data_IF_844868030932
#
_entry.id   IF_844868030932
#
_cell.length_a   1.000
_cell.length_b   1.000
_cell.length_c   1.000
_cell.angle_alpha   90.00
_cell.angle_beta   90.00
_cell.angle_gamma   90.00
#
_symmetry.space_group_name_H-M   'P 1'
#
loop_
_entity.id
_entity.type
_entity.pdbx_description
1 polymer ?
#
# COMPACT_ATOMS: atom_id res chain seq x y z
N UNK A 1 -30.73 41.72 -3.55
CA UNK A 1 -29.97 40.80 -2.66
C UNK A 1 -28.86 39.51 -3.52
N UNK A 2 -27.56 39.38 -4.17
CA UNK A 2 -27.17 38.56 -5.34
C UNK A 2 -26.88 37.37 -4.27
N UNK A 3 -27.62 36.31 -4.52
CA UNK A 3 -27.44 34.62 -4.05
C UNK A 3 -26.01 34.80 -3.92
N UNK A 4 -25.77 34.05 -3.06
CA UNK A 4 -24.47 33.89 -2.55
C UNK A 4 -23.92 32.69 -3.29
N UNK A 5 -22.59 32.68 -3.61
CA UNK A 5 -21.89 31.91 -4.60
C UNK A 5 -21.71 30.38 -4.36
N UNK A 6 -22.19 29.82 -2.79
CA UNK A 6 -22.31 28.61 -2.24
C UNK A 6 -23.96 28.57 -2.57
N UNK A 7 -24.89 29.46 -1.99
CA UNK A 7 -25.74 29.09 -2.33
C UNK A 7 -26.04 28.59 -3.87
N UNK A 8 -25.59 29.11 -5.10
CA UNK A 8 -26.02 29.16 -6.32
C UNK A 8 -25.01 27.60 -6.42
N UNK A 9 -24.07 26.69 -6.12
CA UNK A 9 -23.33 25.71 -6.08
C UNK A 9 -24.24 24.85 -5.39
N UNK A 10 -24.80 25.28 -4.27
CA UNK A 10 -25.60 24.27 -3.18
C UNK A 10 -26.81 23.44 -4.20
N UNK A 11 -27.40 25.00 -4.91
CA UNK A 11 -28.74 24.80 -6.29
C UNK A 11 -28.49 23.54 -7.33
N UNK A 12 -27.06 23.54 -7.61
CA UNK A 12 -26.54 22.59 -8.89
C UNK A 12 -26.39 21.54 -8.90
N UNK A 13 -26.21 20.92 -7.69
CA UNK A 13 -26.21 19.83 -7.64
C UNK A 13 -26.25 19.16 -5.90
N UNK A 14 -27.00 18.54 -5.95
CA UNK A 14 -27.87 18.64 -4.31
C UNK A 14 -27.05 17.50 -3.91
N UNK A 15 -26.44 16.26 -4.38
CA UNK A 15 -25.50 15.43 -3.72
C UNK A 15 -24.19 15.41 -4.16
N UNK A 16 -22.95 14.95 -3.62
CA UNK A 16 -21.92 15.26 -3.95
C UNK A 16 -21.47 13.55 -4.65
N UNK A 17 -21.74 13.00 -5.29
CA UNK A 17 -21.79 11.34 -5.46
C UNK A 17 -20.77 10.95 -5.48
N UNK A 18 -19.61 11.31 -5.84
CA UNK A 18 -18.06 10.81 -5.84
C UNK A 18 -16.98 11.10 -4.72
N UNK A 19 -17.41 11.94 -4.18
CA UNK A 19 -16.86 12.37 -2.61
C UNK A 19 -17.46 11.12 -1.47
N UNK A 20 -19.07 10.91 -1.80
CA UNK A 20 -19.43 10.23 -0.98
C UNK A 20 -18.99 8.17 -1.53
N UNK A 21 -18.39 8.05 -2.32
CA UNK A 21 -18.10 6.77 -3.44
C UNK A 21 -16.44 6.76 -3.01
N UNK A 22 -15.49 7.50 -2.79
CA UNK A 22 -14.63 7.80 -2.42
C UNK A 22 -14.66 7.49 -0.89
N UNK A 23 -15.25 7.94 -0.19
CA UNK A 23 -15.32 7.78 1.27
C UNK A 23 -16.02 6.51 1.52
N UNK A 24 -17.35 5.93 1.14
CA UNK A 24 -17.32 4.49 1.38
C UNK A 24 -16.27 3.56 0.47
N UNK A 25 -15.30 3.47 -0.59
CA UNK A 25 -14.77 2.83 -1.00
C UNK A 25 -13.27 2.76 -0.09
N UNK A 26 -13.15 3.74 0.82
CA UNK A 26 -12.04 4.07 1.63
C UNK A 26 -12.64 3.06 3.12
N UNK A 27 -13.12 3.61 3.41
CA UNK A 27 -13.89 2.67 4.82
C UNK A 27 -13.73 1.27 4.21
N UNK A 28 -14.46 0.85 3.30
CA UNK A 28 -14.17 -0.31 2.80
C UNK A 28 -13.40 -1.36 2.81
N UNK A 29 -12.20 -0.60 2.09
CA UNK A 29 -10.99 -1.26 1.87
C UNK A 29 -10.41 -1.37 3.31
N UNK A 30 -10.34 -0.32 4.21
CA UNK A 30 -10.15 -0.35 5.45
C UNK A 30 -11.18 -1.63 6.48
N UNK A 31 -12.10 -1.71 5.67
CA UNK A 31 -12.48 -2.84 6.72
C UNK A 31 -12.27 -4.26 6.43
N UNK A 32 -11.96 -4.73 5.03
CA UNK A 32 -11.21 -5.58 4.72
C UNK A 32 -10.26 -5.79 4.64
N UNK A 33 -9.10 -5.05 4.93
CA UNK A 33 -8.04 -5.12 5.99
C UNK A 33 -8.17 -5.59 6.92
N UNK A 34 -9.10 -5.33 8.02
CA UNK A 34 -8.87 -6.03 9.13
C UNK A 34 -9.20 -7.21 9.19
N UNK A 35 -9.90 -7.69 8.49
CA UNK A 35 -10.03 -9.19 7.92
C UNK A 35 -8.82 -10.10 7.26
N UNK A 36 -7.92 -8.83 6.65
CA UNK A 36 -6.31 -9.49 6.19
C UNK A 36 -5.18 -9.57 7.23
N UNK A 37 -6.03 -8.98 8.65
CA UNK A 37 -4.33 -9.25 9.47
C UNK A 37 -4.43 -7.62 10.04
N UNK A 38 -4.95 -6.61 9.59
CA UNK A 38 -4.91 -5.07 9.59
C UNK A 38 -5.25 -5.10 10.86
N UNK A 39 -4.47 -4.15 12.03
CA UNK A 39 -4.85 -3.58 13.09
C UNK A 39 -5.93 -2.88 13.04
N UNK A 40 -7.15 -2.71 13.89
CA UNK A 40 -7.93 -1.37 13.96
C UNK A 40 -7.32 0.26 14.57
N UNK A 41 -6.33 0.33 15.69
CA UNK A 41 -5.58 1.13 15.71
C UNK A 41 -4.16 1.42 15.22
N UNK A 42 -3.44 0.54 14.74
CA UNK A 42 -2.56 0.62 14.47
C UNK A 42 -1.98 -0.71 13.31
N UNK A 43 -1.92 -0.67 12.23
CA UNK A 43 -1.68 -1.79 11.07
C UNK A 43 -0.30 -1.62 10.93
N UNK A 44 0.34 -3.19 10.84
CA UNK A 44 2.18 -3.27 11.00
C UNK A 44 2.56 -2.95 9.40
N UNK A 45 3.31 -2.77 8.45
CA UNK A 45 4.11 -1.83 7.85
C UNK A 45 3.68 -3.36 7.06
N UNK A 46 3.75 -4.43 7.14
CA UNK A 46 3.96 -5.57 6.55
C UNK A 46 2.82 -5.91 5.71
N UNK A 47 1.70 -6.22 6.35
CA UNK A 47 0.63 -6.01 5.97
C UNK A 47 -0.22 -4.50 5.19
N UNK A 48 0.33 -3.54 4.94
CA UNK A 48 -0.05 -2.51 4.52
C UNK A 48 0.74 -2.93 2.71
N UNK A 49 2.04 -3.19 2.94
CA UNK A 49 3.17 -3.48 1.82
C UNK A 49 2.27 -4.63 0.93
N UNK A 50 1.55 -5.48 1.77
CA UNK A 50 1.13 -6.63 1.14
C UNK A 50 -0.52 -5.58 0.23
N UNK A 51 -0.89 -5.43 0.86
CA UNK A 51 -1.96 -4.49 0.34
C UNK A 51 -1.70 -3.33 -0.17
N UNK A 52 -0.43 -3.25 -0.93
CA UNK A 52 -0.14 -2.42 -1.88
C UNK A 52 -0.36 -0.65 -1.11
N UNK A 53 0.50 -0.42 -0.16
CA UNK A 53 1.08 0.86 0.45
C UNK A 53 2.31 1.41 -0.95
N UNK A 54 2.80 2.82 -0.54
CA UNK A 54 3.58 3.11 -1.53
C UNK A 54 5.11 3.17 -0.79
N UNK A 55 5.94 2.26 -1.60
CA UNK A 55 7.34 1.68 -0.45
C UNK A 55 8.57 2.20 -1.51
N UNK A 56 9.18 2.22 -2.09
CA UNK A 56 9.89 2.88 -3.09
C UNK A 56 10.91 2.00 -3.53
N UNK A 57 11.39 0.75 -2.81
CA UNK A 57 11.83 -0.69 -3.35
C UNK A 57 10.66 -1.50 -4.15
N UNK A 58 9.71 -1.48 -3.63
CA UNK A 58 8.56 -1.86 -4.62
C UNK A 58 7.83 -1.00 -6.22
N UNK A 59 7.82 -0.04 -5.74
CA UNK A 59 6.90 0.70 -6.42
C UNK A 59 8.38 1.25 -7.59
N UNK A 60 9.20 1.33 -7.36
CA UNK A 60 10.45 1.49 -8.26
C UNK A 60 10.69 -0.05 -8.82
N UNK A 61 10.50 -1.05 -8.56
CA UNK A 61 11.01 -2.07 -9.18
C UNK A 61 9.57 -3.25 -10.01
N UNK A 62 8.68 -2.05 -10.72
CA UNK A 62 7.39 -1.80 -11.74
C UNK A 62 6.45 -2.43 -10.90
N UNK A 63 6.62 -2.00 -10.07
CA UNK A 63 5.38 -2.07 -8.94
C UNK A 63 3.92 -0.52 -8.74
N UNK A 64 3.99 0.06 -10.12
CA UNK A 64 3.75 1.46 -10.07
C UNK A 64 2.24 1.73 -9.75
N UNK A 65 1.39 0.53 -9.65
CA UNK A 65 -0.11 0.10 -9.56
C UNK A 65 -0.33 1.33 -7.65
N UNK A 66 1.12 0.66 -7.05
CA UNK A 66 0.80 0.95 -5.38
C UNK A 66 0.64 2.81 -5.49
N UNK A 67 0.95 3.55 -6.44
CA UNK A 67 0.91 5.05 -6.63
C UNK A 67 -0.48 5.08 -6.57
N UNK A 68 -1.18 4.08 -6.78
CA UNK A 68 -2.73 4.05 -6.98
C UNK A 68 -3.91 3.83 -5.88
N UNK A 69 -2.95 2.75 -5.78
CA UNK A 69 -3.84 1.79 -4.30
C UNK A 69 -3.51 2.31 -3.08
N UNK A 70 -2.45 2.88 -2.86
CA UNK A 70 -1.89 3.76 -1.33
C UNK A 70 -2.55 4.35 -0.85
N UNK A 71 -3.55 5.09 -1.74
CA UNK A 71 -4.54 6.01 -1.68
C UNK A 71 -5.61 5.72 -0.92
N UNK A 72 -5.88 4.57 -0.85
CA UNK A 72 -7.09 3.99 -0.20
C UNK A 72 -6.55 3.11 1.19
N UNK A 73 -5.40 2.99 1.27
CA UNK A 73 -4.92 2.12 2.33
C UNK A 73 -4.95 3.06 3.72
N UNK A 74 -5.02 3.13 4.84
CA UNK A 74 -4.83 3.20 6.29
C UNK A 74 -4.65 2.80 7.26
N UNK A 75 -3.41 3.11 8.22
CA UNK A 75 -2.59 2.71 8.84
C UNK A 75 -3.72 2.41 10.14
N UNK A 76 -5.17 3.04 10.64
CA UNK A 76 -5.79 3.00 11.69
C UNK A 76 -7.01 3.66 11.65
N UNK A 77 -7.96 3.26 12.31
CA UNK A 77 -9.13 4.15 12.43
C UNK A 77 -9.09 5.92 12.41
N UNK A 78 -8.54 6.09 13.60
CA UNK A 78 -8.13 7.36 13.43
C UNK A 78 -7.84 8.22 12.17
N UNK A 79 -6.49 7.71 11.57
CA UNK A 79 -6.29 8.33 10.17
C UNK A 79 -6.97 7.92 9.32
N UNK A 80 -7.84 7.14 9.21
CA UNK A 80 -8.97 7.09 8.49
C UNK A 80 -10.19 8.17 8.27
N UNK A 81 -10.35 8.19 9.80
CA UNK A 81 -11.80 9.45 10.25
C UNK A 81 -10.85 10.64 9.67
N UNK A 82 -9.97 11.07 10.12
CA UNK A 82 -9.31 12.02 9.64
C UNK A 82 -9.53 12.84 8.41
N UNK A 83 -9.05 11.56 7.35
CA UNK A 83 -9.21 11.61 6.19
C UNK A 83 -10.31 11.93 5.30
N UNK A 84 -11.26 10.79 5.85
CA UNK A 84 -13.03 11.00 5.34
C UNK A 84 -13.15 12.15 6.45
N UNK A 85 -13.15 12.99 7.27
CA UNK A 85 -13.77 14.22 7.48
C UNK A 85 -13.43 15.17 6.89
N UNK A 86 -12.01 15.29 6.50
CA UNK A 86 -11.19 16.43 5.46
C UNK A 86 -11.81 16.08 4.03
N UNK A 87 -11.69 14.99 3.41
CA UNK A 87 -12.37 14.66 2.40
C UNK A 87 -13.55 15.19 2.10
N UNK A 88 -14.67 14.82 2.91
CA UNK A 88 -16.28 15.18 3.05
C UNK A 88 -16.04 16.72 3.23
N UNK A 89 -15.44 17.51 3.90
CA UNK A 89 -15.27 18.77 4.18
C UNK A 89 -14.95 19.76 2.87
N UNK A 90 -13.86 19.32 2.61
CA UNK A 90 -13.04 19.59 0.97
C UNK A 90 -13.46 19.27 -0.45
N UNK A 91 -14.14 18.10 -0.49
CA UNK A 91 -14.12 16.96 -1.49
C UNK A 91 -15.68 17.99 -1.86
N UNK A 92 -16.99 17.89 -0.95
CA UNK A 92 -18.24 18.26 -1.47
C UNK A 92 -17.98 19.77 -2.01
N UNK A 93 -17.37 20.51 -1.66
CA UNK A 93 -17.40 22.09 -2.18
C UNK A 93 -16.55 21.65 -3.58
N UNK A 94 -15.33 21.25 -3.76
CA UNK A 94 -14.68 21.02 -4.69
C UNK A 94 -15.58 20.07 -6.01
N UNK A 95 -16.17 19.27 -5.65
CA UNK A 95 -17.15 18.67 -6.53
C UNK A 95 -18.09 18.97 -7.39
N UNK A 96 -18.83 19.86 -6.38
CA UNK A 96 -19.85 21.04 -6.77
C UNK A 96 -19.20 22.16 -7.64
N UNK A 97 -17.83 22.66 -7.72
CA UNK A 97 -17.53 23.59 -8.18
C UNK A 97 -16.89 23.44 -9.54
N UNK A 98 -15.97 22.25 -9.79
CA UNK A 98 -15.72 21.79 -10.81
C UNK A 98 -16.73 20.96 -11.36
N UNK A 99 -17.51 20.18 -10.69
CA UNK A 99 -18.13 18.75 -11.85
C UNK A 99 -17.68 17.80 -11.04
N UNK A 100 -18.50 16.83 -11.45
CA UNK A 100 -18.01 15.38 -10.73
C UNK A 100 -16.25 14.96 -11.57
N UNK A 101 -16.95 14.81 -12.74
CA UNK A 101 -15.76 14.24 -13.77
C UNK A 101 -14.27 15.22 -13.89
N UNK A 102 -14.39 16.36 -13.35
CA UNK A 102 -13.29 16.73 -12.93
C UNK A 102 -12.31 17.12 -11.75
N UNK A 103 -13.18 16.91 -10.72
CA UNK A 103 -13.03 16.26 -9.30
C UNK A 103 -12.73 15.22 -9.12
N UNK A 104 -12.78 13.79 -9.78
CA UNK A 104 -11.78 12.76 -9.77
C UNK A 104 -10.95 12.99 -10.73
N UNK A 105 -10.79 13.61 -11.71
CA UNK A 105 -9.02 13.89 -12.20
C UNK A 105 -8.08 14.26 -11.43
N UNK A 106 -8.82 15.24 -10.69
CA UNK A 106 -8.00 16.27 -9.08
C UNK A 106 -7.96 15.52 -8.41
N UNK A 107 -8.71 14.41 -7.92
CA UNK A 107 -7.90 13.75 -6.80
C UNK A 107 -7.81 12.58 -7.26
N UNK A 108 -7.32 12.12 -8.26
CA UNK A 108 -6.65 10.90 -8.63
C UNK A 108 -5.25 11.39 -8.73
N UNK A 109 -5.10 12.23 -9.61
CA UNK A 109 -3.35 12.91 -9.92
C UNK A 109 -3.12 13.30 -9.04
N UNK A 110 -3.37 14.01 -7.85
CA UNK A 110 -3.27 14.84 -7.25
C UNK A 110 -2.37 13.48 -5.78
N UNK A 111 -3.37 12.54 -5.96
CA UNK A 111 -2.96 11.08 -4.84
C UNK A 111 -1.71 10.96 -5.89
N UNK A 112 -1.74 10.94 -6.85
CA UNK A 112 -0.38 10.22 -7.41
C UNK A 112 0.49 11.24 -7.28
N UNK A 113 0.60 12.57 -8.04
CA UNK A 113 1.59 13.27 -7.88
C UNK A 113 2.08 13.31 -6.26
N UNK A 114 0.99 13.51 -5.31
CA UNK A 114 1.96 13.52 -3.85
C UNK A 114 2.67 11.94 -3.15
N UNK A 115 2.08 10.73 -3.70
CA UNK A 115 2.60 9.93 -4.08
C UNK A 115 4.22 9.58 -4.41
N UNK A 116 4.74 9.87 -5.94
CA UNK A 116 5.76 10.02 -6.58
C UNK A 116 6.48 10.85 -5.69
N UNK A 117 5.96 12.12 -5.07
CA UNK A 117 6.98 13.02 -4.10
C UNK A 117 7.69 12.32 -2.94
N UNK A 118 6.34 11.81 -2.55
CA UNK A 118 7.08 10.73 -1.27
C UNK A 118 8.19 9.75 -1.68
N UNK A 119 7.82 9.27 -2.54
CA UNK A 119 9.17 8.47 -3.40
C UNK A 119 10.54 9.13 -3.66
N UNK A 120 10.39 10.11 -4.08
CA UNK A 120 11.95 10.97 -4.15
C UNK A 120 12.11 11.41 -2.77
N UNK A 121 11.26 11.87 -1.87
CA UNK A 121 11.73 12.48 -0.98
C UNK A 121 12.43 11.22 0.25
N UNK A 122 11.23 10.48 0.34
CA UNK A 122 11.72 9.49 1.92
C UNK A 122 12.15 8.47 1.13
N UNK A 123 13.15 8.68 -0.38
CA UNK A 123 13.42 7.07 -0.72
C UNK A 123 13.07 6.16 -0.41
N UNK A 124 14.29 5.24 0.19
CA UNK A 124 13.94 3.57 0.10
C UNK A 124 13.18 2.79 1.73
N UNK A 125 13.06 3.68 2.28
CA UNK A 125 13.17 3.87 3.87
C UNK A 125 11.61 3.82 4.60
N UNK A 126 10.93 4.35 3.33
CA UNK A 126 9.65 4.70 4.38
C UNK A 126 8.53 3.83 3.26
N UNK A 127 7.52 3.78 4.30
CA UNK A 127 6.14 3.05 3.66
C UNK A 127 5.27 3.72 4.24
N UNK A 128 4.06 4.56 2.74
CA UNK A 128 3.37 5.31 2.71
C UNK A 128 1.88 4.99 2.60
N UNK A 129 0.89 5.38 2.92
CA UNK A 129 -0.63 5.51 2.41
C UNK A 129 -1.37 6.25 2.77
N UNK A 130 -2.75 6.31 2.53
CA UNK A 130 -3.50 7.34 2.84
C UNK A 130 -4.22 8.46 1.73
N UNK A 131 -5.49 9.27 2.04
CA UNK A 131 -6.08 9.28 1.41
C UNK A 131 -5.48 11.04 0.55
N UNK A 132 -4.82 11.27 2.15
CA UNK A 132 -4.38 12.48 2.26
C UNK A 132 -3.72 13.60 1.49
N UNK A 133 -2.56 12.87 0.46
CA UNK A 133 -2.18 13.24 -1.03
C UNK A 133 -3.11 13.75 -1.50
N UNK A 134 -4.14 13.22 -1.68
CA UNK A 134 -5.08 14.13 -2.77
C UNK A 134 -6.15 14.56 -1.80
N UNK A 135 -6.26 14.76 -0.75
CA UNK A 135 -7.39 15.69 -0.21
C UNK A 135 -6.75 16.90 -0.27
N UNK A 136 -5.30 16.89 -0.17
CA UNK A 136 -4.17 18.07 0.31
C UNK A 136 -3.99 18.74 -1.45
N UNK A 137 -4.78 17.64 -2.88
CA UNK A 137 -4.71 17.84 -4.25
C UNK A 137 -6.21 19.04 -4.06
N UNK A 138 -7.10 18.14 -3.39
CA UNK A 138 -8.57 19.03 -3.18
C UNK A 138 -8.54 20.37 -2.41
N UNK A 139 -7.83 20.53 -1.54
CA UNK A 139 -7.60 21.93 -0.98
C UNK A 139 -6.61 22.69 -1.70
N UNK A 140 -5.67 22.47 -2.62
CA UNK A 140 -5.23 22.79 -3.97
C UNK A 140 -5.76 23.40 -4.88
N UNK A 141 -7.08 22.85 -4.92
CA UNK A 141 -7.81 22.85 -6.17
C UNK A 141 -8.60 24.25 -5.81
N UNK A 142 -9.38 23.64 -4.45
CA UNK A 142 -10.38 25.21 -3.42
C UNK A 142 -9.62 26.11 -3.50
N UNK A 143 -8.78 26.12 -3.39
CA UNK A 143 -7.60 27.42 -3.34
C UNK A 143 -7.62 28.11 -4.85
N UNK A 144 -7.14 27.86 -5.85
CA UNK A 144 -7.32 27.75 -7.31
C UNK A 144 -8.76 28.56 -7.65
N UNK A 145 -9.70 27.55 -7.59
CA UNK A 145 -11.20 28.01 -7.89
C UNK A 145 -11.24 29.54 -6.83
N UNK A 146 -11.87 29.11 -5.95
CA UNK A 146 -11.75 30.84 -4.94
C UNK A 146 -10.97 31.75 -5.53
N UNK A 147 -9.93 31.37 -5.49
CA UNK A 147 -8.82 32.58 -6.62
C UNK A 147 -9.51 33.37 -7.53
N UNK A 148 -9.67 32.19 -8.63
CA UNK A 148 -10.21 33.06 -10.21
C UNK A 148 -11.46 33.16 -9.85
N UNK A 149 -12.69 32.61 -9.42
CA UNK A 149 -14.06 33.46 -8.97
C UNK A 149 -13.71 34.30 -7.91
N UNK A 150 -12.87 35.01 -7.96
CA UNK A 150 -12.70 35.69 -6.61
C UNK A 150 -13.70 37.19 -6.45
N UNK A 151 -13.60 37.79 -7.85
CA UNK A 151 -14.81 38.88 -8.35
C UNK A 151 -16.19 38.54 -8.71
N UNK A 152 -16.69 36.73 -8.35
CA UNK A 152 -17.77 36.72 -8.58
C UNK A 152 -18.52 36.02 -7.34
N UNK A 153 -17.68 36.59 -6.22
CA UNK A 153 -18.08 35.77 -5.02
C UNK A 153 -18.36 36.96 -4.30
N UNK A 154 -19.10 37.16 -3.06
CA UNK A 154 -19.18 37.77 -1.58
C UNK A 154 -17.68 37.61 -1.31
N UNK A 155 -17.50 38.68 -0.89
CA UNK A 155 -16.10 38.85 0.09
C UNK A 155 -16.08 38.26 1.15
N UNK A 156 -16.99 37.97 2.12
CA UNK A 156 -17.21 36.95 3.34
C UNK A 156 -16.87 35.37 2.81
N UNK A 157 -17.64 35.14 1.74
CA UNK A 157 -17.22 33.90 1.67
C UNK A 157 -16.11 33.83 0.83
N UNK A 158 -15.36 34.56 0.23
CA UNK A 158 -13.96 34.43 -0.17
C UNK A 158 -12.96 34.23 0.73
N UNK A 159 -13.30 34.75 1.91
CA UNK A 159 -12.39 35.13 2.96
C UNK A 159 -12.53 34.13 4.05
N UNK A 160 -13.58 33.28 3.93
CA UNK A 160 -13.64 31.78 4.75
C UNK A 160 -13.44 30.80 4.39
N UNK A 161 -13.59 30.79 2.72
CA UNK A 161 -13.09 29.70 1.87
C UNK A 161 -11.50 29.44 1.91
N UNK A 162 -11.15 30.84 1.40
CA UNK A 162 -9.51 30.50 1.53
C UNK A 162 -8.58 30.50 2.62
N UNK A 163 -9.10 31.19 3.32
CA UNK A 163 -8.60 31.36 4.37
C UNK A 163 -8.51 29.83 5.19
N UNK A 164 -9.64 29.43 5.10
CA UNK A 164 -9.60 28.33 5.99
C UNK A 164 -9.12 26.88 5.43
N UNK A 165 -8.89 26.95 3.89
CA UNK A 165 -8.28 25.59 3.19
C UNK A 165 -7.02 26.62 2.96
N UNK A 166 -6.58 27.67 3.14
CA UNK A 166 -4.79 27.82 3.16
C UNK A 166 -4.29 27.64 4.89
N UNK A 167 -5.28 27.84 6.00
CA UNK A 167 -5.03 27.66 7.35
C UNK A 167 -5.28 26.30 7.40
N UNK A 168 -6.31 25.36 7.41
CA UNK A 168 -6.03 23.66 7.19
C UNK A 168 -4.75 22.87 6.81
N UNK A 169 -4.47 23.52 5.67
CA UNK A 169 -3.20 23.07 4.88
C UNK A 169 -1.60 23.59 5.12
N UNK A 170 -1.85 24.49 5.56
CA UNK A 170 -0.47 25.00 6.55
C UNK A 170 -0.37 23.88 7.74
N UNK A 171 -1.43 24.45 8.28
CA UNK A 171 -1.30 23.89 10.29
C UNK A 171 -0.94 22.14 9.78
N UNK A 172 -1.98 21.50 9.09
CA UNK A 172 -1.75 19.82 8.74
C UNK A 172 -0.18 19.68 8.49
N UNK A 173 0.79 20.28 7.49
CA UNK A 173 1.73 20.42 7.13
C UNK A 173 2.97 20.37 8.48
N UNK A 174 2.23 21.84 9.06
CA UNK A 174 3.28 22.27 10.23
C UNK A 174 3.31 20.79 11.21
N UNK A 175 1.91 20.15 11.57
CA UNK A 175 1.69 18.60 12.33
C UNK A 175 2.63 17.62 11.77
N UNK A 176 2.41 17.42 10.71
CA UNK A 176 3.35 16.45 10.06
C UNK A 176 4.71 16.60 10.25
N UNK A 177 5.40 17.77 11.09
CA UNK A 177 6.76 17.98 11.02
C UNK A 177 6.70 17.69 12.50
N UNK A 178 5.58 17.62 13.30
CA UNK A 178 6.00 17.42 14.52
C UNK A 178 5.44 15.77 15.27
N UNK A 179 4.42 15.21 14.42
CA UNK A 179 3.61 14.19 14.46
C UNK A 179 4.33 12.92 14.09
N UNK A 180 5.53 12.34 14.41
CA UNK A 180 5.81 10.79 13.30
C UNK A 180 4.98 10.21 12.97
N UNK A 181 5.48 9.63 11.30
CA UNK A 181 4.53 8.66 10.55
C UNK A 181 3.55 9.74 9.09
N UNK A 182 3.58 10.99 10.18
CA UNK A 182 2.95 11.79 8.45
C UNK A 182 3.84 11.72 7.33
N UNK A 183 2.98 11.83 6.20
CA UNK A 183 4.25 11.94 5.18
C UNK A 183 3.46 13.27 4.67
N UNK A 184 4.34 14.44 4.82
CA UNK A 184 4.49 15.56 4.50
C UNK A 184 4.92 15.64 2.86
N UNK A 185 5.66 14.71 2.38
CA UNK A 185 6.13 14.71 1.30
C UNK A 185 4.97 14.75 0.13
N UNK A 186 4.09 13.57 0.72
CA UNK A 186 2.65 13.38 0.00
C UNK A 186 1.80 14.28 0.38
N UNK A 187 1.36 15.22 1.18
CA UNK A 187 0.39 16.30 1.27
C UNK A 187 1.34 17.45 0.53
N UNK A 188 2.38 17.96 0.35
CA UNK A 188 3.44 19.03 -0.22
C UNK A 188 2.85 18.91 -1.86
N UNK A 189 3.21 17.51 -2.54
CA UNK A 189 3.68 16.90 -3.80
C UNK A 189 1.46 16.77 -4.25
N UNK A 190 0.63 16.51 -3.69
CA UNK A 190 -1.08 16.56 -3.79
C UNK A 190 -1.15 17.79 -3.99
N UNK A 191 -0.70 18.70 -2.67
CA UNK A 191 -1.47 19.72 -2.87
C UNK A 191 -1.03 20.86 -4.05
N UNK A 192 0.56 20.78 -4.38
CA UNK A 192 0.73 21.22 -5.66
C UNK A 192 0.44 21.04 -6.81
N UNK A 193 0.20 19.49 -6.84
CA UNK A 193 -0.32 18.67 -8.08
C UNK A 193 -1.72 19.14 -8.07
N UNK A 194 -2.36 19.63 -7.28
CA UNK A 194 -4.06 19.78 -7.16
C UNK A 194 -4.35 21.62 -7.64
N UNK A 195 -3.10 22.12 -7.11
CA UNK A 195 -2.91 23.67 -7.60
C UNK A 195 -3.08 23.11 -9.16
N UNK A 196 -2.22 22.82 -9.98
CA UNK A 196 -1.99 22.56 -11.29
C UNK A 196 -2.97 21.68 -11.91
N UNK A 197 -3.73 20.71 -11.38
CA UNK A 197 -4.90 19.79 -12.15
C UNK A 197 -5.71 20.97 -12.00
N UNK A 198 -6.22 21.27 -10.81
CA UNK A 198 -7.09 22.73 -11.19
C UNK A 198 -6.88 23.79 -11.78
N UNK A 199 -6.40 24.68 -12.29
CA UNK A 199 -5.65 25.52 -12.94
C UNK A 199 -6.34 24.27 -14.52
N UNK A 200 -5.99 23.51 -14.87
CA UNK A 200 -5.71 22.74 -16.06
C UNK A 200 -7.16 22.70 -15.92
N UNK A 201 -8.35 22.47 -15.05
CA UNK A 201 -9.76 21.73 -15.15
C UNK A 201 -10.27 23.11 -15.17
N UNK A 202 -9.85 23.92 -15.01
CA UNK A 202 -10.50 25.60 -14.64
C UNK A 202 -12.20 25.70 -15.83
N UNK A 203 -12.92 25.46 -14.75
CA UNK A 203 -14.40 25.94 -15.58
C UNK A 203 -14.29 26.82 -16.44
N UNK A 204 -15.21 26.86 -17.97
CA UNK A 204 -15.57 28.20 -18.94
C UNK A 204 -16.25 28.43 -17.64
N UNK A 205 -16.51 30.04 -17.87
CA UNK A 205 -16.38 31.28 -17.37
C UNK A 205 -16.57 31.89 -16.14
N UNK A 206 -15.25 31.05 -15.66
CA UNK A 206 -14.26 31.48 -14.43
C UNK A 206 -13.32 33.00 -15.04
N UNK A 207 -13.03 33.11 -15.95
CA UNK A 207 -11.94 33.68 -16.88
C UNK A 207 -12.44 33.59 -18.26
N UNK A 208 -11.91 35.12 -18.88
CA UNK A 208 -11.98 34.90 -20.13
C UNK A 208 -11.33 34.15 -21.06
N UNK A 209 -11.78 33.57 -22.06
CA UNK A 209 -11.35 32.53 -22.86
C UNK A 209 -9.74 32.26 -23.24
N UNK A 210 -9.30 33.41 -24.00
CA UNK A 210 -7.56 33.77 -24.24
C UNK A 210 -7.00 33.78 -22.97
N UNK A 211 -7.56 34.25 -21.66
CA UNK A 211 -6.86 34.37 -20.87
C UNK A 211 -6.29 33.12 -19.86
N UNK A 212 -7.88 32.24 -19.81
CA UNK A 212 -7.83 30.75 -19.64
C UNK A 212 -7.12 30.18 -20.80
N UNK A 213 -6.97 29.80 -21.59
CA UNK A 213 -6.02 29.01 -23.00
C UNK A 213 -4.81 29.34 -22.26
N UNK A 214 -4.28 30.43 -22.27
CA UNK A 214 -2.71 30.94 -21.62
C UNK A 214 -2.12 30.00 -20.53
N UNK A 215 -3.51 30.30 -19.50
CA UNK A 215 -3.48 30.13 -18.13
C UNK A 215 -3.11 28.51 -18.15
N UNK A 216 -3.93 27.77 -18.75
CA UNK A 216 -4.06 26.15 -19.15
C UNK A 216 -2.64 25.88 -19.76
N UNK A 217 -2.16 26.52 -20.93
CA UNK A 217 -1.11 25.91 -21.31
C UNK A 217 0.48 25.80 -20.49
N UNK A 218 0.69 27.13 -19.92
CA UNK A 218 1.75 27.35 -18.72
C UNK A 218 1.54 26.07 -18.12
N UNK A 219 0.55 26.01 -16.95
CA UNK A 219 0.54 24.82 -15.93
C UNK A 219 1.15 23.63 -16.52
N UNK A 220 0.38 23.02 -17.83
CA UNK A 220 0.15 22.07 -18.37
C UNK A 220 1.97 22.12 -18.67
N UNK A 221 2.88 22.60 -19.55
CA UNK A 221 4.26 23.02 -19.63
C UNK A 221 4.71 22.46 -18.20
N UNK A 222 4.54 23.27 -16.91
CA UNK A 222 4.89 23.41 -15.75
C UNK A 222 4.87 21.82 -15.46
N UNK A 223 3.59 21.26 -15.25
CA UNK A 223 3.33 19.89 -14.87
C UNK A 223 4.35 18.93 -15.52
N UNK A 224 4.17 19.11 -16.99
CA UNK A 224 5.17 18.03 -17.57
C UNK A 224 6.60 18.14 -17.27
N UNK A 225 7.40 19.59 -16.92
CA UNK A 225 8.50 19.52 -16.59
C UNK A 225 8.79 19.12 -15.35
N UNK A 226 7.99 19.54 -13.82
CA UNK A 226 7.96 18.56 -13.11
C UNK A 226 7.87 17.31 -12.54
N UNK A 227 6.95 16.71 -13.18
CA UNK A 227 6.77 15.36 -14.05
C UNK A 227 8.35 14.81 -14.33
N UNK A 228 9.16 15.37 -15.50
CA UNK A 228 9.92 15.03 -15.58
C UNK A 228 11.13 14.95 -14.14
N UNK A 229 11.25 15.33 -14.27
CA UNK A 229 11.99 15.89 -12.61
C UNK A 229 11.60 14.84 -11.86
N UNK A 230 10.68 14.37 -11.21
CA UNK A 230 10.37 13.49 -10.36
C UNK A 230 10.70 12.44 -10.73
N UNK A 231 10.60 11.60 -12.05
CA UNK A 231 10.56 10.59 -12.53
C UNK A 231 12.23 10.63 -12.74
N UNK A 232 13.02 11.05 -13.13
CA UNK A 232 14.22 11.16 -13.09
C UNK A 232 15.23 11.49 -11.37
N UNK A 233 14.65 11.48 -10.98
CA UNK A 233 15.18 11.85 -8.96
C UNK A 233 14.58 10.43 -8.38
N UNK A 234 13.95 9.84 -9.00
CA UNK A 234 13.64 8.36 -8.11
C UNK A 234 14.15 7.49 -8.07
N UNK A 235 14.64 7.40 -6.70
CA UNK A 235 15.27 6.78 -5.69
C UNK A 235 15.58 5.44 -6.83
N UNK A 236 16.97 4.82 -6.90
CA UNK A 236 17.21 3.44 -7.41
C UNK A 236 16.71 2.48 -6.00
N UNK A 237 16.03 1.60 -6.18
CA UNK A 237 15.72 0.73 -5.67
C UNK A 237 17.04 0.00 -4.77
N UNK A 238 16.92 -0.07 -3.61
CA UNK A 238 17.97 -0.56 -2.59
C UNK A 238 18.21 -2.12 -3.35
N UNK A 239 17.09 -2.92 -3.40
CA UNK A 239 17.20 -4.13 -3.40
C UNK A 239 16.08 -4.39 -4.69
N UNK A 240 15.98 -6.14 -5.07
CA UNK A 240 14.73 -6.31 -5.91
C UNK A 240 13.91 -6.45 -5.50
N UNK A 241 12.84 -5.89 -5.01
CA UNK A 241 11.64 -6.53 -4.14
C UNK A 241 10.69 -7.58 -4.61
N UNK A 242 10.78 -7.93 -5.92
CA UNK A 242 10.16 -9.37 -6.33
C UNK A 242 11.35 -10.37 -6.06
N UNK A 243 12.43 -10.24 -5.34
CA UNK A 243 13.61 -11.62 -4.77
C UNK A 243 13.24 -11.33 -3.55
N UNK A 244 12.70 -10.21 -3.28
CA UNK A 244 12.29 -10.47 -1.05
C UNK A 244 10.99 -10.89 -1.20
N UNK A 245 10.05 -10.89 -2.11
CA UNK A 245 8.86 -11.59 -1.75
C UNK A 245 8.99 -12.85 -1.98
N UNK A 246 10.03 -13.37 -3.01
CA UNK A 246 9.94 -14.66 -3.39
C UNK A 246 10.74 -15.08 -2.28
N UNK A 247 11.63 -15.17 -1.60
CA UNK A 247 12.17 -15.62 -0.28
C UNK A 247 11.21 -15.47 0.98
N UNK A 248 10.29 -14.82 1.11
CA UNK A 248 9.62 -14.37 1.91
C UNK A 248 8.26 -15.87 1.83
N UNK A 249 8.05 -15.73 0.28
CA UNK A 249 6.88 -17.14 0.43
C UNK A 249 7.18 -18.41 0.27
N UNK A 250 8.62 -18.17 0.16
CA UNK A 250 9.08 -19.25 -0.09
C UNK A 250 9.28 -20.13 1.59
N UNK A 251 9.53 -19.09 2.47
CA UNK A 251 10.00 -19.29 4.20
C UNK A 251 8.78 -19.96 3.58
N UNK A 252 7.38 -19.01 3.91
CA UNK A 252 6.53 -19.62 4.66
C UNK A 252 5.77 -20.68 3.63
N UNK A 253 6.19 -21.47 2.68
CA UNK A 253 6.09 -22.81 2.55
C UNK A 253 6.41 -23.57 3.15
N UNK A 254 7.67 -23.45 3.53
CA UNK A 254 8.30 -24.62 4.62
C UNK A 254 8.17 -24.40 5.66
N UNK A 255 7.62 -23.61 6.30
CA UNK A 255 6.52 -23.32 7.90
C UNK A 255 5.56 -24.56 7.48
N UNK A 256 4.97 -24.33 6.33
CA UNK A 256 3.46 -25.02 5.91
C UNK A 256 4.30 -26.63 5.79
N UNK A 257 4.78 -27.27 5.28
CA UNK A 257 5.95 -28.35 4.99
C UNK A 257 6.27 -28.89 5.90
N UNK A 258 6.82 -27.93 7.16
CA UNK A 258 6.89 -27.99 8.76
C UNK A 258 5.75 -28.81 9.16
N UNK A 259 5.34 -27.82 9.22
CA UNK A 259 3.64 -28.64 10.39
C UNK A 259 3.18 -29.86 9.46
N UNK A 260 3.47 -29.93 7.95
CA UNK A 260 2.60 -31.04 7.46
C UNK A 260 3.53 -32.38 7.95
N UNK A 261 4.73 -32.24 7.34
CA UNK A 261 5.85 -32.81 7.60
C UNK A 261 6.00 -33.62 9.14
N UNK A 262 5.96 -32.89 10.00
CA UNK A 262 5.44 -33.08 11.70
C UNK A 262 4.05 -33.86 12.00
N UNK A 263 3.15 -33.65 11.43
CA UNK A 263 1.94 -34.42 11.51
C UNK A 263 2.23 -35.96 10.86
N UNK A 264 2.66 -35.99 9.87
CA UNK A 264 3.00 -37.21 9.28
C UNK A 264 3.88 -38.09 9.97
N UNK A 265 4.99 -37.44 10.89
CA UNK A 265 5.82 -38.10 11.40
C UNK A 265 5.14 -38.87 12.65
N UNK A 266 4.50 -37.67 13.37
CA UNK A 266 3.53 -38.62 14.42
C UNK A 266 2.90 -39.61 14.16
N UNK A 267 2.08 -39.59 12.76
CA UNK A 267 1.13 -40.76 12.25
C UNK A 267 1.69 -41.68 12.29
N UNK A 268 2.93 -41.62 11.54
CA UNK A 268 3.67 -42.84 11.36
C UNK A 268 4.07 -43.29 12.49
N UNK A 269 4.83 -42.39 13.56
CA UNK A 269 5.25 -43.16 14.68
C UNK A 269 3.99 -43.83 15.57
N UNK A 270 2.72 -43.61 15.62
CA UNK A 270 1.66 -44.33 16.06
C UNK A 270 1.19 -45.56 15.11
N UNK A 271 1.38 -45.25 13.81
CA UNK A 271 0.93 -46.26 13.20
C UNK A 271 2.25 -47.44 13.38
N UNK A 272 3.59 -47.43 13.43
CA UNK A 272 4.08 -48.41 14.21
C UNK A 272 3.96 -48.49 15.42
N UNK A 273 4.00 -48.37 16.31
CA UNK A 273 3.53 -48.24 17.73
C UNK A 273 2.31 -49.41 17.96
N UNK A 274 1.55 -48.98 16.84
CA UNK A 274 0.03 -50.04 17.03
C UNK A 274 0.59 -51.74 16.09
N UNK A 275 1.82 -51.43 15.66
CA UNK A 275 1.90 -52.60 14.74
C UNK A 275 1.46 -52.56 13.20
N UNK A 276 0.67 -51.38 12.96
CA UNK A 276 -0.12 -50.75 11.60
C UNK A 276 1.13 -50.91 10.48
N UNK A 277 2.50 -51.08 10.74
CA UNK A 277 3.24 -50.77 9.86
C UNK A 277 4.44 -51.68 10.54
N UNK A 278 5.28 -52.35 8.85
CA UNK A 278 6.70 -52.81 9.59
C UNK A 278 7.57 -51.80 9.71
N UNK A 279 8.97 -52.03 10.29
CA UNK A 279 9.95 -50.94 9.71
C UNK A 279 10.26 -50.16 8.70
N UNK A 280 10.47 -51.21 7.40
CA UNK A 280 10.80 -50.71 6.18
C UNK A 280 9.87 -50.18 5.86
N UNK A 281 8.20 -50.19 6.23
CA UNK A 281 7.01 -49.04 5.71
C UNK A 281 7.25 -48.36 6.30
N UNK A 282 7.60 -48.39 7.67
CA UNK A 282 7.77 -46.56 8.26
C UNK A 282 8.85 -45.86 7.37
N UNK A 283 10.08 -46.65 7.59
CA UNK A 283 11.26 -45.92 6.75
C UNK A 283 10.76 -45.16 5.34
N UNK A 284 9.96 -45.79 4.60
CA UNK A 284 9.96 -45.62 3.36
C UNK A 284 8.56 -44.18 3.71
N UNK A 285 7.86 -44.28 4.16
CA UNK A 285 7.06 -43.56 4.54
C UNK A 285 7.87 -42.03 4.89
N UNK A 286 9.22 -42.45 5.81
CA UNK A 286 9.72 -41.04 6.20
C UNK A 286 10.17 -40.19 5.39
N UNK A 287 10.92 -41.41 4.64
CA UNK A 287 11.89 -41.15 3.64
C UNK A 287 10.89 -39.93 2.18
N UNK A 288 9.14 -40.12 1.98
CA UNK A 288 8.86 -40.08 1.08
C UNK A 288 7.61 -38.81 1.49
N UNK A 289 7.25 -38.61 2.76
CA UNK A 289 6.18 -37.67 3.31
C UNK A 289 6.99 -36.62 4.50
N UNK A 290 8.38 -37.35 4.76
CA UNK A 290 8.98 -36.25 5.65
C UNK A 290 10.09 -35.89 5.02
N UNK A 291 11.12 -36.49 4.92
CA UNK A 291 12.51 -35.89 4.26
C UNK A 291 12.36 -35.57 2.62
N UNK A 292 11.84 -36.44 1.61
CA UNK A 292 11.43 -35.35 0.42
C UNK A 292 10.88 -34.31 0.47
N UNK A 293 10.03 -34.03 1.27
CA UNK A 293 9.40 -32.60 0.84
C UNK A 293 10.59 -31.47 1.77
N UNK A 294 11.35 -31.76 2.92
CA UNK A 294 12.25 -30.58 2.96
C UNK A 294 13.47 -31.07 2.08
N UNK A 295 13.27 -31.54 1.76
CA UNK A 295 14.60 -31.54 0.56
C UNK A 295 14.49 -30.86 -0.66
N UNK A 296 13.45 -31.17 -1.23
CA UNK A 296 13.08 -30.22 -2.05
C UNK A 296 12.68 -28.89 -1.61
N UNK A 297 12.70 -28.45 -0.88
CA UNK A 297 11.94 -27.12 0.04
C UNK A 297 13.23 -26.23 -0.12
N UNK A 298 14.91 -27.43 0.49
CA UNK A 298 16.01 -26.88 0.58
C UNK A 298 16.23 -26.45 -1.13
N UNK A 299 15.78 -27.30 -1.91
CA UNK A 299 16.22 -27.02 -3.54
C UNK A 299 15.47 -25.89 -4.15
N UNK A 300 14.44 -25.98 -3.70
CA UNK A 300 13.30 -23.94 -3.97
C UNK A 300 14.28 -23.24 -3.55
N UNK A 301 14.76 -23.34 -2.29
CA UNK A 301 15.33 -22.07 -1.16
C UNK A 301 16.48 -21.77 -1.88
N UNK A 302 17.63 -22.70 -2.06
CA UNK A 302 18.92 -22.48 -3.07
C UNK A 302 18.76 -21.69 -4.72
N UNK A 303 17.75 -22.05 -5.25
CA UNK A 303 17.57 -21.47 -6.26
C UNK A 303 17.08 -20.24 -6.42
N UNK A 304 16.36 -19.39 -5.14
CA UNK A 304 17.01 -18.12 -5.32
C UNK A 304 17.67 -17.43 -5.04
N UNK A 305 17.67 -16.15 -5.53
CA UNK A 305 18.54 -15.16 -5.43
C UNK A 305 19.70 -14.92 -4.42
N UNK A 306 20.68 -14.87 -4.07
CA UNK A 306 21.78 -14.94 -3.11
C UNK A 306 22.65 -13.35 -3.00
N UNK A 307 20.87 -12.07 -2.88
CA UNK A 307 21.53 -11.25 -2.53
C UNK A 307 21.89 -10.41 -1.11
N UNK A 308 22.84 -10.39 -0.95
CA UNK A 308 22.96 -9.84 0.51
C UNK A 308 22.77 -7.99 1.02
N UNK A 309 21.85 -7.77 0.05
CA UNK A 309 21.32 -6.69 0.58
C UNK A 309 19.79 -6.54 0.65
N UNK A 310 19.33 -8.01 0.48
CA UNK A 310 17.89 -8.33 0.59
C UNK A 310 17.45 -7.95 2.46
N UNK A 311 16.34 -7.82 3.07
CA UNK A 311 16.32 -7.52 3.98
C UNK A 311 16.15 -9.37 4.79
N UNK A 312 15.61 -10.09 3.62
CA UNK A 312 15.70 -11.60 3.95
C UNK A 312 16.82 -12.51 3.54
N UNK A 313 17.55 -12.21 3.71
CA UNK A 313 19.09 -12.64 3.55
C UNK A 313 19.47 -13.83 4.30
N UNK A 314 19.42 -12.73 5.71
CA UNK A 314 19.54 -13.99 6.68
C UNK A 314 18.73 -14.82 7.22
N UNK A 315 17.50 -15.02 6.56
CA UNK A 315 16.12 -15.93 6.61
C UNK A 315 16.23 -16.60 5.84
N UNK A 316 16.95 -16.18 4.26
CA UNK A 316 17.29 -17.65 3.66
C UNK A 316 18.19 -18.77 4.17
N UNK A 317 19.05 -17.88 4.40
CA UNK A 317 20.24 -18.99 5.11
C UNK A 317 20.23 -20.08 5.76
N UNK A 318 19.26 -19.34 6.87
CA UNK A 318 18.40 -19.90 8.36
C UNK A 318 17.54 -21.30 7.78
N UNK A 319 16.66 -20.86 6.65
CA UNK A 319 15.73 -21.38 5.96
C UNK A 319 16.26 -22.46 5.20
N UNK A 320 17.38 -22.91 4.44
CA UNK A 320 18.38 -23.64 3.85
C UNK A 320 18.83 -24.45 4.79
N UNK A 321 19.27 -24.17 5.93
CA UNK A 321 19.87 -24.65 6.59
C UNK A 321 18.93 -25.95 7.62
N UNK A 322 17.82 -25.13 7.84
CA UNK A 322 16.53 -25.70 8.78
C UNK A 322 16.78 -26.95 7.49
N UNK A 323 16.34 -26.29 6.38
CA UNK A 323 16.00 -27.53 5.64
C UNK A 323 16.38 -28.72 5.53
N UNK A 324 17.48 -28.39 5.14
CA UNK A 324 18.97 -29.42 4.94
C UNK A 324 18.86 -30.43 6.25
N UNK A 325 18.89 -29.90 7.22
CA UNK A 325 19.06 -30.57 8.38
C UNK A 325 17.76 -31.10 8.77
N UNK A 326 16.87 -30.80 8.87
CA UNK A 326 15.61 -31.99 8.84
C UNK A 326 15.33 -32.82 7.70
N UNK A 327 15.60 -32.83 6.48
CA UNK A 327 15.96 -33.74 5.43
C UNK A 327 16.57 -34.99 5.96
N UNK A 328 18.02 -34.23 6.07
CA UNK A 328 18.90 -35.25 6.62
C UNK A 328 18.52 -35.90 7.88
N UNK A 329 18.36 -35.43 8.56
CA UNK A 329 18.11 -35.87 10.03
C UNK A 329 16.54 -37.07 10.45
N UNK A 330 15.72 -36.54 9.10
CA UNK A 330 14.33 -37.67 8.73
C UNK A 330 15.20 -39.07 8.14
N UNK A 331 16.06 -38.98 6.79
CA UNK A 331 16.74 -40.10 6.06
C UNK A 331 17.64 -40.92 7.12
N UNK A 332 18.30 -40.00 8.06
CA UNK A 332 19.26 -41.38 9.15
C UNK A 332 18.26 -41.88 10.15
N UNK A 333 17.23 -41.06 10.42
CA UNK A 333 15.71 -42.26 11.24
C UNK A 333 15.45 -42.72 10.35
N UNK A 334 15.13 -42.62 9.16
CA UNK A 334 14.45 -44.55 8.15
C UNK A 334 15.45 -44.87 8.06
N UNK A 335 16.94 -44.86 7.92
CA UNK A 335 18.08 -46.01 7.86
C UNK A 335 18.15 -46.52 9.28
N UNK A 336 17.90 -46.23 10.13
CA UNK A 336 18.23 -46.59 11.23
C UNK A 336 16.92 -47.67 11.39
N UNK A 337 15.66 -47.43 11.35
CA UNK A 337 14.27 -48.14 11.18
C UNK A 337 14.81 -49.47 10.29
N UNK A 338 15.06 -49.58 8.92
CA UNK A 338 15.33 -50.52 8.08
C UNK A 338 16.56 -51.20 8.53
N UNK A 339 17.36 -50.94 9.35
CA UNK A 339 18.58 -51.67 9.85
C UNK A 339 17.69 -52.34 11.67
N UNK A 340 16.51 -52.10 11.98
CA UNK A 340 15.94 -53.08 12.74
C UNK A 340 14.98 -54.07 12.52
N UNK A 341 15.42 -55.46 13.67
CA UNK A 341 14.72 -56.89 13.21
C UNK A 341 13.36 -56.25 13.77
N UNK A 342 12.33 -56.49 12.03
CA UNK A 342 11.00 -56.66 13.02
C UNK A 342 10.63 -57.77 12.85
N UNK A 343 9.96 -57.85 14.45
CA UNK A 343 9.03 -59.01 14.82
C UNK A 343 7.35 -58.73 15.12
N UNK A 344 6.56 -59.74 13.98
CA UNK A 344 5.38 -59.07 13.93
C UNK A 344 4.80 -59.66 15.11
N UNK A 345 3.79 -58.35 15.44
CA UNK A 345 3.44 -58.42 16.68
C UNK A 345 3.31 -57.89 18.13
N UNK A 346 4.75 -57.25 18.20
CA UNK A 346 5.49 -56.82 19.04
C UNK A 346 5.53 -55.46 18.62
N UNK A 347 5.21 -54.37 19.95
CA UNK A 347 5.21 -53.22 19.43
C UNK A 347 6.75 -52.50 19.71
N UNK A 348 6.40 -51.57 18.55
CA UNK A 348 7.64 -50.94 18.57
C UNK A 348 8.21 -50.21 19.82
N UNK A 349 9.21 -50.39 21.15
CA UNK A 349 9.40 -49.91 22.22
C UNK A 349 9.93 -48.25 21.98
#
# INVERSE_FOLDING_TARGET
MESSLLTRTALRASVPPVTKSLIALNVLVFVVMLFGGAGFWHSPNTVQLTWGANFAPATADGQWWRLVSAMFLHFGALHLGMNMLALWDGGKLVERMFGAARFIVIYLISGVGGNLLSLVVQGNDAVSGGASGAIFGIYGALLVYVWFARRQMQAQEFRWLFWGALLFSALTIVMGYIIPGIDNSAHIGGFVTGIVMATLLLPSGILPSRQLSITQWSAGVAWLVALFVLLTHLPTPKYRWQEEVAIQKQVQKLNQVDHKAQQKWRQIMLEGREGSLSFDDMASKIDTEVATPYEESFEKLSNLADDPKLPSAALLEQAKAYALKRSEASKAAADQLRNMPFTPGRPAQ
#
